data_IF_619842416324
#
_entry.id   IF_619842416324
#
_cell.length_a   1.000
_cell.length_b   1.000
_cell.length_c   1.000
_cell.angle_alpha   90.00
_cell.angle_beta   90.00
_cell.angle_gamma   90.00
#
_symmetry.space_group_name_H-M   'P 1'
#
loop_
_entity.id
_entity.type
_entity.pdbx_description
1 polymer ?
#
# COMPACT_ATOMS: atom_id res chain seq x y z
N UNK A 1 -22.08 -25.73 -10.05
CA UNK A 1 -20.86 -25.26 -10.80
C UNK A 1 -20.48 -24.67 -9.54
N UNK A 2 -19.91 -24.82 -8.67
CA UNK A 2 -19.21 -23.99 -7.28
C UNK A 2 -18.59 -22.75 -7.33
N UNK A 3 -19.36 -21.86 -6.80
CA UNK A 3 -18.12 -20.55 -6.89
C UNK A 3 -17.06 -21.29 -6.17
N UNK A 4 -16.13 -20.85 -6.64
CA UNK A 4 -14.67 -20.75 -5.63
C UNK A 4 -14.02 -19.32 -5.57
N UNK A 5 -15.37 -18.91 -4.98
CA UNK A 5 -14.11 -17.24 -4.04
C UNK A 5 -14.70 -17.41 -3.00
N UNK A 6 -15.21 -18.42 -2.06
CA UNK A 6 -14.76 -18.09 -0.39
C UNK A 6 -14.04 -18.97 0.28
N UNK A 7 -12.46 -18.49 -0.03
CA UNK A 7 -11.64 -18.72 0.34
C UNK A 7 -10.53 -17.82 0.47
N UNK A 8 -10.97 -16.65 0.48
CA UNK A 8 -10.08 -15.30 0.46
C UNK A 8 -10.39 -14.28 1.84
N UNK A 9 -9.47 -14.32 2.79
CA UNK A 9 -9.42 -13.45 3.71
C UNK A 9 -10.11 -12.44 4.12
N UNK A 10 -10.84 -11.82 4.90
CA UNK A 10 -10.87 -9.88 4.53
C UNK A 10 -10.05 -9.12 3.86
N UNK A 11 -10.41 -8.40 3.68
CA UNK A 11 -9.70 -7.11 2.94
C UNK A 11 -8.66 -6.42 4.28
N UNK A 12 -9.52 -6.79 5.60
CA UNK A 12 -8.66 -5.90 6.37
C UNK A 12 -7.21 -7.19 6.95
N UNK A 13 -8.01 -8.23 7.04
CA UNK A 13 -6.62 -9.71 7.14
C UNK A 13 -5.67 -9.66 6.22
N UNK A 14 -6.24 -9.53 4.94
CA UNK A 14 -5.32 -9.47 3.57
C UNK A 14 -4.19 -8.08 3.88
N UNK A 15 -4.48 -7.25 4.50
CA UNK A 15 -3.59 -6.28 4.61
C UNK A 15 -2.83 -6.36 5.73
N UNK A 16 -3.18 -6.84 6.83
CA UNK A 16 -2.65 -7.23 8.04
C UNK A 16 -1.61 -7.71 8.05
N UNK A 17 -2.04 -9.03 6.99
CA UNK A 17 -0.86 -10.17 6.41
C UNK A 17 0.32 -9.64 5.52
N UNK A 18 -0.20 -8.43 4.40
CA UNK A 18 0.92 -7.94 3.61
C UNK A 18 1.77 -6.85 4.61
N UNK A 19 1.17 -6.27 5.53
CA UNK A 19 2.27 -5.52 6.45
C UNK A 19 2.98 -6.17 7.02
N UNK A 20 2.86 -7.18 7.57
CA UNK A 20 3.71 -8.67 8.89
C UNK A 20 4.48 -8.55 7.48
N UNK A 21 4.10 -9.26 6.28
CA UNK A 21 5.40 -9.89 5.56
C UNK A 21 6.27 -8.74 5.52
N UNK A 22 5.87 -7.67 4.72
CA UNK A 22 6.79 -6.22 3.82
C UNK A 22 7.91 -5.87 5.19
N UNK A 23 7.17 -6.24 6.33
CA UNK A 23 7.90 -5.72 7.57
C UNK A 23 9.07 -6.94 7.94
N UNK A 24 8.55 -7.85 7.87
CA UNK A 24 9.70 -9.21 7.88
C UNK A 24 10.81 -9.48 6.66
N UNK A 25 10.38 -8.42 5.75
CA UNK A 25 11.35 -8.70 4.24
C UNK A 25 11.71 -7.49 3.92
N UNK A 26 12.08 -6.56 4.06
CA UNK A 26 12.12 -5.65 3.81
C UNK A 26 13.24 -5.13 5.75
N UNK A 27 14.66 -5.79 5.57
CA UNK A 27 15.17 -5.53 7.05
C UNK A 27 15.26 -4.06 7.24
N UNK A 28 15.04 -3.23 6.50
CA UNK A 28 15.08 -1.63 6.78
C UNK A 28 13.83 -0.79 7.32
N UNK A 29 12.90 -2.01 7.76
CA UNK A 29 11.65 -1.53 8.48
C UNK A 29 11.40 -2.16 9.43
N UNK A 30 10.61 -0.99 10.66
CA UNK A 30 10.25 -2.04 11.97
C UNK A 30 9.08 -1.61 11.89
N UNK A 31 8.18 -2.20 12.35
CA UNK A 31 6.62 -2.51 13.03
C UNK A 31 6.11 -1.22 13.62
N UNK A 32 5.25 -0.45 13.18
CA UNK A 32 4.93 0.51 13.95
C UNK A 32 3.81 0.41 14.45
N UNK A 33 2.84 -0.35 16.05
CA UNK A 33 1.79 -0.63 15.84
C UNK A 33 0.84 0.46 16.26
N UNK A 34 -0.45 0.46 16.50
CA UNK A 34 -1.73 1.48 16.58
C UNK A 34 -0.89 2.02 18.01
N UNK A 35 -0.81 1.50 19.20
CA UNK A 35 -0.85 2.03 20.41
C UNK A 35 0.18 3.10 20.02
N UNK A 36 0.87 3.05 19.22
CA UNK A 36 2.39 4.08 19.38
C UNK A 36 2.35 5.09 17.89
N UNK A 37 1.64 4.92 16.93
CA UNK A 37 1.02 5.35 16.08
C UNK A 37 -0.06 4.68 15.25
N UNK A 38 -1.08 5.37 14.67
CA UNK A 38 -2.33 5.17 13.92
C UNK A 38 -2.35 5.70 12.60
N UNK A 39 -1.13 6.14 12.36
CA UNK A 39 -1.46 6.56 10.37
C UNK A 39 -0.05 6.15 9.96
N UNK A 40 0.67 5.11 10.65
CA UNK A 40 1.80 4.86 9.64
C UNK A 40 2.28 3.38 10.12
N UNK A 41 1.90 2.40 9.93
CA UNK A 41 2.71 0.89 9.97
C UNK A 41 4.31 0.32 10.14
N UNK A 42 4.74 1.22 9.63
CA UNK A 42 6.67 0.98 9.95
C UNK A 42 6.93 2.59 10.02
N UNK A 43 8.69 2.46 10.44
CA UNK A 43 9.47 3.25 10.38
C UNK A 43 10.76 2.70 9.75
N UNK A 44 11.46 3.31 8.92
CA UNK A 44 12.76 3.00 8.43
C UNK A 44 13.80 3.18 9.77
N UNK A 45 14.66 2.28 9.77
CA UNK A 45 15.95 1.81 11.40
C UNK A 45 16.84 2.56 10.13
N UNK A 46 17.03 2.23 9.35
CA UNK A 46 18.67 1.97 8.74
C UNK A 46 17.99 3.11 6.79
N UNK A 47 19.10 3.22 6.56
CA UNK A 47 18.58 3.87 5.05
C UNK A 47 18.00 2.63 4.11
N UNK A 48 16.91 2.98 3.79
CA UNK A 48 16.24 2.43 2.58
C UNK A 48 16.64 2.58 1.24
N UNK A 49 16.91 1.48 0.49
CA UNK A 49 17.52 2.06 -1.17
C UNK A 49 16.60 1.08 -1.76
N UNK A 50 16.38 1.66 -3.18
CA UNK A 50 15.60 1.14 -4.26
C UNK A 50 16.11 -0.36 -4.51
N UNK A 51 15.34 -1.55 -4.57
CA UNK A 51 16.15 -2.79 -5.57
C UNK A 51 14.99 -2.80 -5.99
N UNK A 52 15.15 -4.13 -7.40
CA UNK A 52 14.61 -4.63 -8.34
C UNK A 52 12.92 -5.20 -7.64
N UNK A 53 12.97 -5.52 -6.54
CA UNK A 53 11.79 -5.95 -5.85
C UNK A 53 10.71 -4.79 -5.12
N UNK A 54 11.76 -3.18 -5.10
CA UNK A 54 11.27 -2.24 -4.10
C UNK A 54 11.40 -1.21 -5.05
N UNK A 55 10.32 -0.58 -6.14
CA UNK A 55 10.78 0.92 -7.05
C UNK A 55 10.64 2.03 -6.09
N UNK A 56 11.51 2.89 -6.63
CA UNK A 56 11.35 4.22 -5.90
C UNK A 56 10.70 5.37 -6.94
N UNK A 57 10.07 5.99 -6.26
CA UNK A 57 9.40 7.10 -7.21
C UNK A 57 9.28 8.66 -6.49
N UNK A 58 10.01 9.28 -7.35
CA UNK A 58 10.03 11.10 -6.77
C UNK A 58 11.36 11.03 -5.98
N UNK A 59 11.90 9.85 -4.98
CA UNK A 59 12.88 10.08 -4.30
C UNK A 59 13.85 8.66 -4.32
N UNK A 60 15.36 8.74 -4.08
CA UNK A 60 16.52 7.97 -4.83
C UNK A 60 16.70 7.14 -3.30
N UNK A 61 16.47 7.51 -1.93
CA UNK A 61 17.00 7.00 -0.38
C UNK A 61 16.16 7.10 0.24
N UNK A 62 15.55 6.18 1.18
CA UNK A 62 15.03 6.86 2.57
C UNK A 62 16.04 7.12 3.73
N UNK A 63 16.22 8.42 4.41
CA UNK A 63 16.49 8.09 5.17
C UNK A 63 16.37 6.82 7.07
N UNK A 64 16.68 6.79 7.93
CA UNK A 64 16.99 6.07 8.85
C UNK A 64 15.81 7.28 9.95
N UNK A 65 14.48 6.75 10.57
CA UNK A 65 13.25 7.08 11.29
C UNK A 65 12.71 7.86 10.81
N UNK A 66 12.20 7.86 9.36
CA UNK A 66 11.19 7.90 8.13
C UNK A 66 9.99 7.06 8.72
N UNK A 67 8.85 7.74 8.68
CA UNK A 67 7.49 7.04 8.86
C UNK A 67 6.90 6.72 7.44
N UNK A 68 6.16 5.06 7.25
CA UNK A 68 6.11 4.57 6.24
C UNK A 68 4.45 3.94 6.48
N UNK A 69 3.83 4.38 5.70
CA UNK A 69 2.42 4.07 5.68
C UNK A 69 2.26 3.00 4.89
N UNK A 70 2.07 1.33 4.94
CA UNK A 70 1.73 0.35 4.32
C UNK A 70 -0.04 0.64 3.22
N UNK A 71 0.17 0.56 2.31
CA UNK A 71 -0.91 0.34 1.54
C UNK A 71 -1.10 -0.59 0.38
N UNK A 72 -1.90 -1.89 0.84
CA UNK A 72 -2.11 -2.67 -0.27
C UNK A 72 -3.32 -2.76 -1.24
N UNK A 73 -2.91 -3.20 -2.65
CA UNK A 73 -4.48 -3.46 -2.80
C UNK A 73 -4.54 -4.31 -4.08
N UNK A 74 -5.65 -5.25 -4.65
CA UNK A 74 -5.50 -6.03 -5.40
C UNK A 74 -5.72 -5.56 -6.78
N UNK A 75 -4.61 -6.32 -7.63
CA UNK A 75 -3.90 -6.36 -9.12
C UNK A 75 -5.45 -5.59 -9.46
N UNK A 76 -6.59 -5.94 -9.74
CA UNK A 76 -8.00 -5.94 -10.26
C UNK A 76 -8.95 -6.31 -9.17
N UNK A 77 -10.32 -5.47 -8.94
CA UNK A 77 -11.39 -6.03 -8.49
C UNK A 77 -12.19 -5.97 -9.85
N UNK A 78 -13.50 -6.77 -9.45
CA UNK A 78 -14.70 -7.35 -10.12
C UNK A 78 -16.07 -6.69 -9.32
N UNK A 79 -16.50 -6.00 -9.85
CA UNK A 79 -17.97 -5.74 -9.61
C UNK A 79 -18.76 -6.95 -10.18
N UNK A 80 -18.58 -8.11 -10.87
CA UNK A 80 -19.84 -8.78 -11.53
C UNK A 80 -19.75 -8.12 -12.99
N UNK A 81 -19.97 -7.11 -13.91
CA UNK A 81 -19.81 -7.38 -15.04
C UNK A 81 -18.18 -6.21 -15.89
N UNK A 82 -17.45 -5.87 -15.15
CA UNK A 82 -16.40 -5.28 -15.33
C UNK A 82 -15.13 -5.55 -13.98
N UNK A 83 -14.32 -5.89 -14.98
CA UNK A 83 -12.73 -5.78 -13.86
C UNK A 83 -12.53 -4.29 -13.83
N UNK A 84 -11.75 -3.89 -13.03
CA UNK A 84 -11.46 -2.77 -12.56
C UNK A 84 -9.61 -2.47 -11.95
N UNK A 85 -8.85 -2.06 -12.22
CA UNK A 85 -7.78 -1.87 -11.28
C UNK A 85 -7.76 -1.56 -9.76
N UNK A 86 -7.71 -2.55 -9.05
CA UNK A 86 -7.70 -2.51 -7.44
C UNK A 86 -7.32 -0.82 -7.10
N UNK A 87 -7.68 0.01 -6.01
CA UNK A 87 -7.61 0.72 -5.45
C UNK A 87 -7.02 1.35 -4.41
N UNK A 88 -6.09 1.64 -3.66
CA UNK A 88 -5.78 2.08 -2.54
C UNK A 88 -6.39 2.64 -1.51
N UNK A 89 -6.70 2.70 -0.58
CA UNK A 89 -7.61 3.26 0.33
C UNK A 89 -6.88 4.22 1.35
N UNK A 90 -6.97 5.73 1.04
CA UNK A 90 -6.15 6.60 1.60
C UNK A 90 -7.12 7.71 2.65
N UNK A 91 -6.86 7.05 4.05
CA UNK A 91 -7.54 8.44 5.32
C UNK A 91 -6.85 9.71 5.01
N UNK A 92 -7.94 10.51 5.30
CA UNK A 92 -7.10 12.42 5.34
C UNK A 92 -6.45 12.41 6.49
N UNK A 93 -6.80 12.02 7.62
CA UNK A 93 -6.05 12.28 9.04
C UNK A 93 -4.61 11.77 8.92
N UNK A 94 -4.63 10.52 8.24
CA UNK A 94 -3.45 9.67 8.19
C UNK A 94 -2.26 10.38 7.62
N UNK A 95 -2.79 10.46 6.03
CA UNK A 95 -2.23 11.50 5.06
C UNK A 95 -1.41 12.37 5.55
N UNK A 96 -2.67 13.45 6.04
CA UNK A 96 -2.27 15.07 6.77
C UNK A 96 -0.75 14.62 8.01
N UNK A 97 -0.83 13.54 8.66
CA UNK A 97 0.09 13.63 9.27
C UNK A 97 1.51 12.81 8.85
N UNK A 98 1.00 12.21 7.57
CA UNK A 98 2.36 11.64 7.06
C UNK A 98 3.45 12.85 6.35
N UNK A 99 1.93 13.83 5.70
CA UNK A 99 2.91 14.98 4.95
C UNK A 99 3.25 15.62 5.94
N UNK A 100 3.14 15.76 7.31
CA UNK A 100 3.92 17.12 8.27
C UNK A 100 4.70 16.19 8.71
N UNK A 101 5.02 14.96 8.55
CA UNK A 101 5.90 14.18 9.10
C UNK A 101 7.35 13.92 7.84
N UNK A 102 7.13 14.71 6.81
CA UNK A 102 7.67 14.06 5.24
C UNK A 102 7.85 12.56 5.19
N UNK A 103 6.54 11.87 5.58
CA UNK A 103 6.81 10.43 5.62
C UNK A 103 6.51 9.77 4.68
N UNK A 104 6.89 8.62 3.80
CA UNK A 104 6.57 7.50 2.91
C UNK A 104 5.23 6.87 2.77
N UNK A 105 4.65 6.83 1.38
CA UNK A 105 4.02 5.05 1.47
C UNK A 105 4.65 4.57 0.70
N UNK A 106 4.34 2.94 0.93
CA UNK A 106 4.79 1.83 0.73
C UNK A 106 3.78 1.26 0.04
N UNK A 107 3.29 1.22 -0.98
CA UNK A 107 2.31 0.71 -1.85
C UNK A 107 2.59 -0.93 -2.43
N UNK A 108 1.48 -1.43 -2.15
CA UNK A 108 1.69 -3.16 -2.95
C UNK A 108 0.42 -3.75 -3.66
N UNK A 109 1.11 -4.11 -4.91
CA UNK A 109 -0.44 -4.75 -5.66
C UNK A 109 -0.26 -6.17 -5.46
N UNK A 110 -1.25 -6.81 -5.23
CA UNK A 110 -0.69 -8.05 -4.64
C UNK A 110 -2.34 -8.89 -6.00
N UNK A 111 -1.77 -10.45 -5.96
CA UNK A 111 -3.34 -10.81 -7.05
C UNK A 111 -3.83 -11.92 -5.59
N UNK A 112 -5.23 -11.72 -5.52
CA UNK A 112 -5.85 -12.14 -4.51
C UNK A 112 -6.03 -14.12 -4.24
N UNK A 113 -4.94 -14.64 -4.04
CA UNK A 113 -4.75 -15.92 -3.94
C UNK A 113 -3.69 -16.19 -2.78
N UNK A 114 -4.25 -17.45 -2.14
CA UNK A 114 -2.83 -17.75 -1.18
C UNK A 114 -1.66 -17.36 -1.23
N UNK A 115 -1.33 -17.02 -0.09
CA UNK A 115 0.15 -16.40 -0.23
C UNK A 115 0.52 -15.10 -0.24
N UNK A 116 -1.35 -14.59 -0.95
CA UNK A 116 -0.88 -12.71 -1.51
C UNK A 116 -0.26 -12.30 -2.37
N UNK A 117 0.55 -13.29 -3.22
CA UNK A 117 1.94 -12.88 -3.87
C UNK A 117 1.57 -11.78 -4.45
N UNK A 118 2.92 -10.74 -4.07
CA UNK A 118 3.04 -9.13 -4.45
C UNK A 118 3.56 -9.29 -6.00
N UNK A 119 2.85 -8.35 -6.74
CA UNK A 119 3.74 -8.45 -8.18
C UNK A 119 3.89 -7.06 -8.62
N UNK A 120 4.03 -5.60 -7.46
CA UNK A 120 4.79 -4.64 -7.48
C UNK A 120 4.51 -4.23 -5.94
N UNK A 121 5.97 -3.41 -5.91
CA UNK A 121 6.20 -2.81 -4.82
C UNK A 121 6.29 -1.40 -4.91
N UNK A 122 6.48 -0.37 -4.41
CA UNK A 122 7.04 0.90 -4.87
C UNK A 122 6.61 2.47 -3.46
N UNK A 123 7.75 2.70 -3.40
CA UNK A 123 8.12 3.60 -2.23
C UNK A 123 7.88 5.08 -2.52
N UNK A 124 7.09 6.00 -2.44
CA UNK A 124 6.65 6.93 -2.89
C UNK A 124 6.40 7.78 -1.59
N UNK A 125 7.09 9.47 -1.84
CA UNK A 125 6.87 10.60 -0.54
C UNK A 125 5.71 10.60 -0.52
N UNK A 126 4.92 11.14 0.92
CA UNK A 126 3.78 11.44 0.89
C UNK A 126 3.05 12.73 -0.01
N UNK A 127 4.04 13.89 -0.09
CA UNK A 127 3.79 14.98 -1.08
C UNK A 127 3.51 14.72 -2.66
N UNK A 128 3.97 13.56 -3.11
CA UNK A 128 3.94 13.06 -4.53
C UNK A 128 2.59 12.52 -4.38
N UNK A 129 2.11 11.75 -3.42
CA UNK A 129 0.90 11.14 -2.88
C UNK A 129 -0.39 12.42 -2.98
N UNK A 130 0.12 13.41 -2.65
CA UNK A 130 -0.81 14.66 -1.76
C UNK A 130 -1.50 14.91 -3.31
N UNK A 131 -0.56 15.19 -4.40
CA UNK A 131 -0.79 15.54 -5.85
C UNK A 131 -1.75 14.67 -6.69
N UNK A 132 -1.56 13.52 -6.38
CA UNK A 132 -2.18 12.43 -6.57
C UNK A 132 -3.54 12.16 -6.66
N UNK A 133 -3.66 12.98 -5.12
CA UNK A 133 -4.77 12.61 -4.14
C UNK A 133 -5.79 13.99 -4.31
N UNK A 134 -5.15 14.67 -4.91
CA UNK A 134 -5.92 16.86 -4.88
C UNK A 134 -7.43 16.99 -4.71
N UNK A 135 -7.82 16.20 -6.64
CA UNK A 135 -9.09 15.88 -6.63
C UNK A 135 -9.98 14.73 -5.92
N UNK A 136 -9.85 14.17 -5.30
CA UNK A 136 -10.55 12.53 -5.11
C UNK A 136 -11.21 12.06 -3.18
N UNK A 137 -10.75 13.00 -2.74
CA UNK A 137 -11.42 13.04 -1.23
C UNK A 137 -13.05 12.99 -1.17
N UNK A 138 -13.37 12.31 -0.19
CA UNK A 138 -15.14 12.26 -0.33
C UNK A 138 -15.27 11.79 1.17
N UNK A 139 -16.61 12.45 1.83
CA UNK A 139 -17.07 12.49 3.06
C UNK A 139 -17.78 10.89 2.95
N UNK A 140 -17.75 10.27 3.63
CA UNK A 140 -18.15 8.59 4.42
C UNK A 140 -18.89 8.85 5.45
N UNK A 141 -19.33 9.47 6.10
CA UNK A 141 -20.30 9.87 7.68
C UNK A 141 -19.83 10.18 8.64
N UNK A 142 -18.94 9.52 9.06
CA UNK A 142 -17.91 10.08 10.50
C UNK A 142 -18.52 8.90 10.85
N UNK A 143 -19.46 8.01 11.35
CA UNK A 143 -19.47 6.86 12.34
C UNK A 143 -18.45 5.98 12.01
N UNK A 144 -17.41 5.47 11.29
CA UNK A 144 -16.18 5.13 11.25
C UNK A 144 -14.98 6.09 11.72
N UNK A 145 -14.01 5.78 11.93
CA UNK A 145 -12.95 6.70 12.36
C UNK A 145 -12.29 7.68 11.83
N UNK A 146 -12.94 8.43 10.35
CA UNK A 146 -12.26 9.01 9.65
C UNK A 146 -13.40 10.03 9.13
N UNK A 147 -13.44 10.96 8.36
CA UNK A 147 -14.75 11.88 8.04
C UNK A 147 -14.81 11.45 6.37
N UNK A 148 -13.06 11.49 6.29
CA UNK A 148 -12.96 11.91 4.75
C UNK A 148 -11.82 10.94 3.99
N UNK A 149 -11.57 10.52 2.57
CA UNK A 149 -11.17 9.35 2.20
C UNK A 149 -10.77 9.09 0.44
N UNK A 150 -9.67 8.80 -0.03
CA UNK A 150 -9.54 9.05 -1.37
C UNK A 150 -9.27 7.68 -1.76
N UNK A 151 -9.98 7.48 -2.99
CA UNK A 151 -9.71 6.14 -4.12
C UNK A 151 -8.55 6.17 -4.46
N UNK A 152 -7.22 5.45 -4.55
CA UNK A 152 -6.50 5.77 -5.85
C UNK A 152 -6.41 4.33 -6.22
N UNK A 153 -6.62 4.61 -8.13
CA UNK A 153 -6.15 2.89 -9.05
C UNK A 153 -4.59 3.11 -8.89
N UNK A 154 -3.92 1.91 -8.45
CA UNK A 154 -2.68 1.72 -8.59
C UNK A 154 -1.76 2.32 -9.57
N UNK A 155 -2.58 2.52 -10.73
CA UNK A 155 -1.83 2.93 -11.76
C UNK A 155 -1.71 3.94 -12.38
N UNK A 156 -2.13 4.92 -11.31
CA UNK A 156 -1.77 6.42 -11.17
C UNK A 156 -0.39 6.67 -10.21
N UNK A 157 -0.17 5.57 -9.44
CA UNK A 157 1.32 5.56 -8.95
C UNK A 157 2.47 4.75 -9.49
N UNK A 158 2.00 3.22 -9.92
CA UNK A 158 3.24 2.32 -10.07
C UNK A 158 2.99 1.84 -12.15
N UNK A 159 3.71 2.66 -12.58
CA UNK A 159 3.43 2.53 -14.53
C UNK A 159 2.71 0.68 -14.47
N UNK A 160 2.15 0.59 -15.13
CA UNK A 160 1.68 -1.13 -15.47
C UNK A 160 2.34 -1.33 -16.20
N UNK A 161 3.43 -0.90 -17.21
CA UNK A 161 4.07 -1.87 -17.67
C UNK A 161 4.75 -2.40 -16.78
N UNK A 162 5.55 -1.99 -15.79
CA UNK A 162 6.18 -2.90 -14.18
C UNK A 162 5.06 -3.98 -13.55
N UNK A 163 3.95 -4.16 -14.27
CA UNK A 163 3.23 -5.19 -13.10
C UNK A 163 2.86 -6.11 -14.17
N UNK A 164 3.63 -7.34 -13.41
CA UNK A 164 3.27 -8.51 -14.55
C UNK A 164 2.38 -9.42 -13.31
N UNK A 165 1.20 -10.00 -13.64
CA UNK A 165 0.47 -10.97 -12.70
C UNK A 165 1.11 -12.02 -12.56
N UNK A 166 1.76 -12.62 -13.51
CA UNK A 166 2.22 -14.00 -13.27
C UNK A 166 3.99 -14.16 -12.47
N UNK A 167 4.78 -12.77 -12.63
CA UNK A 167 5.80 -12.70 -11.50
C UNK A 167 5.85 -12.28 -10.32
N UNK A 168 6.15 -12.92 -9.28
CA UNK A 168 6.09 -12.20 -8.00
C UNK A 168 7.13 -11.58 -7.34
N UNK A 169 6.48 -9.98 -7.25
CA UNK A 169 7.86 -9.79 -6.38
C UNK A 169 8.28 -9.80 -4.98
N UNK A 170 9.86 -10.05 -4.85
CA UNK A 170 10.38 -10.43 -3.55
C UNK A 170 10.01 -11.49 -2.70
N UNK A 171 9.80 -12.64 -4.23
CA UNK A 171 9.81 -14.15 -3.38
C UNK A 171 11.01 -14.75 -3.18
N UNK A 172 11.46 -15.10 -2.11
CA UNK A 172 12.44 -15.97 -2.21
C UNK A 172 12.66 -17.50 -3.09
N UNK A 173 13.52 -17.40 -4.05
CA UNK A 173 13.83 -18.58 -5.04
C UNK A 173 13.43 -20.01 -4.09
#
# INVERSE_FOLDING_TARGET
MSSRTSELESPKASGDALEAELVQTIDALEYVGDRTATWHDARTTTLLEPELSLLFYGIVVVEADVPVEIKGCQIETSNGARSTRGRFYVKRNAHQQLLEAAGMYLFVVYVPRPGLPQVARAVVPATIVDELLSDRWYDVGGSRSENEVAKLAWSHVIDPTNVDPSTATGGRP
#
